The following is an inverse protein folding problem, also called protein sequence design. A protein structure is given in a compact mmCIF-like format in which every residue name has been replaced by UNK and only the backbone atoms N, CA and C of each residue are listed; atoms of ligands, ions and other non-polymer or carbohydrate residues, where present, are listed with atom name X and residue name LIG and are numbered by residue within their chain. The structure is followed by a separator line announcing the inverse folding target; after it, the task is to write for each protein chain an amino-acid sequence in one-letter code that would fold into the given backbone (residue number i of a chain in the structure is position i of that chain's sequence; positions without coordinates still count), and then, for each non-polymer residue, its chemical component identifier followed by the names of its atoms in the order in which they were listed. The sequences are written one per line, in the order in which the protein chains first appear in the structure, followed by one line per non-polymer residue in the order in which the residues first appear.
data_IF_449244083423
#
_entry.id   IF_449244083423
#
_cell.length_a   1.000
_cell.length_b   1.000
_cell.length_c   1.000
_cell.angle_alpha   90.00
_cell.angle_beta   90.00
_cell.angle_gamma   90.00
#
_symmetry.space_group_name_H-M   'P 1'
#
loop_
_entity.id
_entity.type
_entity.pdbx_description
1 polymer ?
#
# COMPACT_ATOMS: atom_id res chain seq x y z
N UNK A 1 9.61 4.63 10.33
CA UNK A 1 8.82 4.75 9.10
C UNK A 1 8.64 3.48 8.64
N UNK A 2 7.46 3.12 7.63
CA UNK A 2 7.32 1.90 7.57
C UNK A 2 7.78 0.82 6.25
N UNK A 3 8.41 0.31 6.35
CA UNK A 3 9.09 -0.54 4.76
C UNK A 3 7.91 -0.95 4.21
N UNK A 4 7.75 -0.64 2.99
CA UNK A 4 6.96 -1.27 1.92
C UNK A 4 7.55 -2.80 1.74
N UNK A 5 6.42 -3.98 1.35
CA UNK A 5 7.08 -5.16 0.88
C UNK A 5 7.35 -5.17 -0.79
N UNK A 6 8.60 -5.66 -1.51
CA UNK A 6 8.73 -5.57 -2.80
C UNK A 6 7.27 -5.82 -3.33
N UNK A 7 7.06 -5.51 -4.60
CA UNK A 7 6.21 -5.99 -5.89
C UNK A 7 6.43 -7.43 -5.70
N UNK A 8 4.75 -8.00 -5.58
CA UNK A 8 4.22 -9.20 -5.60
C UNK A 8 4.36 -9.45 -7.08
N UNK A 9 4.70 -9.00 -7.94
CA UNK A 9 4.83 -9.63 -9.38
C UNK A 9 6.19 -10.04 -9.69
N UNK A 10 7.13 -8.73 -9.71
CA UNK A 10 8.55 -9.11 -10.08
C UNK A 10 9.32 -8.57 -9.51
N UNK A 11 8.72 -8.62 -7.79
CA UNK A 11 9.96 -8.56 -6.84
C UNK A 11 10.95 -7.35 -6.80
N UNK A 12 10.31 -5.84 -7.45
CA UNK A 12 11.21 -4.71 -7.54
C UNK A 12 10.90 -4.09 -6.13
N UNK A 13 11.68 -2.76 -5.88
CA UNK A 13 11.14 -2.28 -4.87
C UNK A 13 9.87 -1.40 -5.48
N UNK A 14 8.94 -0.82 -4.75
CA UNK A 14 7.68 -0.39 -4.64
C UNK A 14 7.83 1.21 -3.80
N UNK A 15 7.25 1.90 -4.32
CA UNK A 15 7.16 3.73 -3.96
C UNK A 15 5.96 3.93 -4.07
N UNK A 16 5.72 4.79 -2.68
CA UNK A 16 4.91 5.30 -2.57
C UNK A 16 4.30 6.74 -3.05
N UNK A 17 3.67 7.04 -4.47
CA UNK A 17 3.58 7.96 -4.93
C UNK A 17 2.03 8.65 -4.41
N UNK A 18 1.17 8.43 -3.57
CA UNK A 18 0.14 9.98 -2.99
C UNK A 18 -0.80 8.54 -2.47
N UNK A 19 -1.62 8.99 -1.82
CA UNK A 19 -2.99 8.20 -1.48
C UNK A 19 -3.75 9.40 -0.89
N UNK A 20 -4.80 9.24 -0.48
CA UNK A 20 -6.16 9.84 0.31
C UNK A 20 -6.39 8.75 1.56
N UNK A 21 -7.36 9.58 2.40
CA UNK A 21 -7.32 9.06 3.29
C UNK A 21 -9.05 9.63 3.19
N UNK A 22 -10.05 8.78 3.74
CA UNK A 22 -11.37 9.00 3.57
C UNK A 22 -11.80 8.54 5.52
N UNK A 23 -11.92 9.69 6.13
CA UNK A 23 -11.79 9.70 7.79
C UNK A 23 -13.72 9.54 7.81
N UNK A 24 -14.90 9.72 6.96
CA UNK A 24 -15.98 9.03 6.82
C UNK A 24 -16.49 7.58 7.01
N UNK A 25 -15.60 6.78 6.16
CA UNK A 25 -15.64 6.04 5.88
C UNK A 25 -14.76 4.72 6.50
N UNK A 26 -13.58 5.28 6.63
CA UNK A 26 -12.20 4.73 7.45
C UNK A 26 -11.76 3.86 6.16
N UNK A 27 -11.85 4.58 4.86
CA UNK A 27 -10.91 4.16 4.12
C UNK A 27 -9.61 4.58 3.54
N UNK A 28 -8.88 4.08 3.46
CA UNK A 28 -7.68 5.09 2.87
C UNK A 28 -7.32 4.12 1.72
N UNK A 29 -6.30 4.89 0.31
CA UNK A 29 -6.09 4.85 -0.35
C UNK A 29 -4.84 5.15 -0.85
N UNK A 30 -3.95 4.14 -1.10
CA UNK A 30 -2.27 4.12 -1.24
C UNK A 30 -2.21 4.51 -2.94
N UNK A 31 -1.43 4.85 -3.87
CA UNK A 31 -0.52 4.78 -4.86
C UNK A 31 0.61 4.64 -4.80
N UNK A 32 0.87 3.38 -5.66
CA UNK A 32 2.10 2.97 -5.29
C UNK A 32 2.45 2.28 -6.65
N UNK A 33 3.88 2.53 -7.06
CA UNK A 33 4.65 2.50 -8.55
C UNK A 33 5.57 1.41 -7.77
N UNK A 34 5.58 -0.05 -8.80
CA UNK A 34 6.83 -0.61 -9.12
C UNK A 34 8.15 -0.04 -9.66
N UNK A 35 9.03 0.22 -8.94
CA UNK A 35 10.21 0.46 -9.99
C UNK A 35 10.83 -0.50 -10.85
N UNK A 36 10.60 -1.60 -10.49
CA UNK A 36 11.05 -2.72 -11.56
C UNK A 36 10.17 -2.93 -12.83
N UNK A 37 9.09 -2.95 -12.50
CA UNK A 37 7.75 -3.81 -14.23
C UNK A 37 7.02 -2.24 -14.30
N UNK A 38 7.36 -1.27 -13.42
CA UNK A 38 6.12 -0.23 -14.02
C UNK A 38 4.96 0.17 -14.03
N UNK A 39 4.53 -1.07 -12.92
CA UNK A 39 3.26 -1.59 -12.74
C UNK A 39 3.12 -0.39 -11.93
N UNK A 40 1.45 0.27 -11.45
CA UNK A 40 0.88 1.13 -10.53
C UNK A 40 0.05 0.40 -10.06
N UNK A 41 -0.31 0.71 -8.46
CA UNK A 41 -1.05 -0.39 -8.01
C UNK A 41 -1.54 1.09 -7.21
N UNK A 42 -3.38 0.90 -6.96
CA UNK A 42 -4.26 1.52 -5.87
C UNK A 42 -4.57 0.32 -5.05
N UNK A 43 -4.19 0.49 -4.02
CA UNK A 43 -4.45 -0.20 -3.07
C UNK A 43 -5.35 0.27 -1.99
N UNK A 44 -6.93 -0.32 -1.54
CA UNK A 44 -7.66 0.23 -0.53
C UNK A 44 -7.59 -0.32 0.74
N UNK A 45 -7.65 -0.02 2.02
CA UNK A 45 -7.51 -0.74 3.28
C UNK A 45 -8.60 -0.04 4.14
N UNK A 46 -9.48 -0.85 4.71
CA UNK A 46 -10.00 -0.11 5.66
C UNK A 46 -8.94 0.26 7.42
N UNK A 47 -9.05 1.10 8.00
CA UNK A 47 -8.77 1.57 9.19
C UNK A 47 -9.50 1.76 10.44
N UNK A 48 -9.11 1.93 11.43
CA UNK A 48 -9.85 1.69 12.99
C UNK A 48 -9.14 3.03 13.33
N UNK A 49 -7.47 3.08 13.41
CA UNK A 49 -7.70 4.36 14.37
C UNK A 49 -6.23 5.32 13.74
N UNK A 50 -5.66 4.15 13.18
CA UNK A 50 -4.20 4.80 12.55
C UNK A 50 -4.50 4.36 10.93
N UNK A 51 -4.69 5.19 10.02
CA UNK A 51 -5.09 4.82 9.06
C UNK A 51 -3.39 4.55 8.36
N UNK A 52 -2.91 5.19 8.45
CA UNK A 52 -1.14 5.27 7.52
C UNK A 52 -0.56 3.68 8.21
N UNK A 53 -0.69 3.12 9.32
CA UNK A 53 0.52 2.29 9.65
C UNK A 53 -0.51 0.94 9.54
N UNK A 54 -1.82 1.20 9.63
CA UNK A 54 -2.73 -0.19 8.97
C UNK A 54 -2.93 -0.53 7.96
N UNK A 55 -3.09 0.65 6.62
CA UNK A 55 -3.17 0.39 5.67
C UNK A 55 -1.27 0.16 5.21
N UNK A 56 -0.33 0.12 5.29
CA UNK A 56 0.98 -0.11 5.14
C UNK A 56 1.00 -1.43 5.74
N UNK A 57 0.37 -2.01 6.89
CA UNK A 57 0.70 -3.36 7.14
C UNK A 57 0.07 -3.95 6.51
N UNK A 58 -1.43 -3.43 6.25
CA UNK A 58 -2.47 -4.79 5.11
C UNK A 58 -1.24 -5.05 3.72
N UNK A 59 -1.00 -3.61 3.03
CA UNK A 59 0.10 -3.88 1.84
C UNK A 59 0.49 -5.16 2.08
N UNK A 60 1.94 -5.07 3.22
CA UNK A 60 2.55 -5.74 3.75
C UNK A 60 2.07 -7.20 3.74
N UNK A 61 1.23 -7.47 4.12
CA UNK A 61 0.52 -8.75 4.60
C UNK A 61 0.24 -9.35 3.06
N UNK A 62 -0.86 -8.78 2.63
CA UNK A 62 -0.67 -9.11 1.49
C UNK A 62 -0.26 -9.17 0.09
N UNK A 63 1.12 -8.58 0.32
CA UNK A 63 2.62 -9.04 -0.36
C UNK A 63 2.92 -10.40 0.27
N UNK A 64 2.65 -10.42 1.18
CA UNK A 64 3.36 -12.01 2.03
C UNK A 64 2.78 -12.80 1.39
N UNK A 65 1.39 -12.39 1.03
CA UNK A 65 0.09 -13.78 0.82
C UNK A 65 0.40 -14.01 -1.04
N UNK A 66 1.08 -13.18 -1.98
CA UNK A 66 1.00 -13.05 -3.13
C UNK A 66 2.14 -13.66 -3.86
#
# INVERSE_FOLDING_TARGET
MFDLKPCPFCGGEVEERGGSCNYGKHIMTLDLKCKGCETTFKFKAKWSSDPYNETHEAWNRRADNG
#
